data_IF_850183137292
#
_entry.id   IF_850183137292
#
_cell.length_a   1.000
_cell.length_b   1.000
_cell.length_c   1.000
_cell.angle_alpha   90.00
_cell.angle_beta   90.00
_cell.angle_gamma   90.00
#
_symmetry.space_group_name_H-M   'P 1'
#
loop_
_entity.id
_entity.type
_entity.pdbx_description
1 polymer ?
#
# COMPACT_ATOMS: atom_id res chain seq x y z
N UNK A 1 5.88 1.45 0.42
CA UNK A 1 6.31 3.06 0.08
C UNK A 1 4.70 3.56 0.83
N UNK A 2 4.74 4.50 2.06
CA UNK A 2 3.49 5.15 2.70
C UNK A 2 3.83 6.47 2.19
N UNK A 3 2.40 7.11 1.78
CA UNK A 3 2.18 8.01 1.52
C UNK A 3 1.41 8.35 2.74
N UNK A 4 1.85 9.50 3.10
CA UNK A 4 1.16 10.58 4.58
C UNK A 4 1.34 11.56 4.04
N UNK A 5 0.17 12.46 4.76
CA UNK A 5 0.00 13.79 4.50
C UNK A 5 0.06 14.42 6.11
N UNK A 6 0.52 15.17 6.01
CA UNK A 6 0.51 16.06 7.36
C UNK A 6 0.17 17.32 7.23
N UNK A 7 -1.52 17.81 7.81
CA UNK A 7 -1.75 18.93 7.59
C UNK A 7 -1.92 19.41 9.36
N UNK A 8 -1.07 21.06 9.82
CA UNK A 8 -1.09 21.69 10.57
C UNK A 8 -0.68 23.13 10.55
N UNK A 9 -1.62 24.04 10.64
CA UNK A 9 -0.94 25.62 10.83
C UNK A 9 -0.04 25.57 11.46
N UNK A 10 0.59 25.47 12.59
CA UNK A 10 1.61 25.54 13.08
C UNK A 10 3.27 24.90 12.65
N UNK A 11 3.79 25.77 12.24
CA UNK A 11 4.78 24.84 11.31
C UNK A 11 5.71 24.21 12.23
N UNK A 12 5.98 24.64 13.72
CA UNK A 12 6.39 23.49 14.47
C UNK A 12 6.15 22.61 14.87
N UNK A 13 4.75 21.94 14.99
CA UNK A 13 3.68 20.48 15.39
C UNK A 13 4.18 19.78 14.09
N UNK A 14 4.08 20.53 13.01
CA UNK A 14 4.22 20.23 11.62
C UNK A 14 5.73 19.32 11.54
N UNK A 15 6.86 19.90 11.62
CA UNK A 15 8.27 19.94 11.92
C UNK A 15 8.71 19.09 12.71
N UNK A 16 7.91 18.56 13.97
CA UNK A 16 8.11 17.48 15.21
C UNK A 16 6.98 15.95 14.17
N UNK A 17 5.86 16.13 13.74
CA UNK A 17 5.62 15.08 13.41
C UNK A 17 6.52 14.36 12.00
N UNK A 18 6.66 15.24 11.18
CA UNK A 18 7.52 14.82 9.91
C UNK A 18 8.95 14.43 10.74
N UNK A 19 9.39 14.37 11.50
CA UNK A 19 10.30 13.84 12.40
C UNK A 19 10.30 12.86 13.10
N UNK A 20 9.13 12.63 14.05
CA UNK A 20 9.10 11.49 14.11
C UNK A 20 8.45 10.26 13.00
N UNK A 21 8.00 10.95 11.99
CA UNK A 21 7.79 10.25 10.92
C UNK A 21 8.89 9.48 10.21
N UNK A 22 9.70 9.96 10.30
CA UNK A 22 11.43 9.91 9.66
C UNK A 22 12.18 9.24 10.84
N UNK A 23 11.79 8.84 11.84
CA UNK A 23 12.74 8.03 12.87
C UNK A 23 12.28 7.05 12.80
N UNK A 24 10.99 6.74 12.50
CA UNK A 24 9.60 5.70 12.79
C UNK A 24 10.75 5.07 11.47
N UNK A 25 10.17 6.12 10.61
CA UNK A 25 10.24 4.97 9.23
C UNK A 25 11.89 4.33 8.98
N UNK A 26 13.09 4.61 9.56
CA UNK A 26 14.55 4.25 10.26
C UNK A 26 14.38 3.06 11.02
N UNK A 27 13.68 3.31 11.83
CA UNK A 27 13.45 2.18 12.77
C UNK A 27 13.28 0.69 11.95
N UNK A 28 12.04 1.04 11.27
CA UNK A 28 11.43 -0.36 10.83
C UNK A 28 11.94 -0.14 9.07
N UNK A 29 12.27 0.57 8.84
CA UNK A 29 13.24 0.11 7.94
C UNK A 29 12.23 0.30 5.73
N UNK A 30 11.11 1.13 6.89
CA UNK A 30 9.90 1.11 5.86
C UNK A 30 9.48 2.72 4.99
N UNK A 31 9.57 2.40 3.93
CA UNK A 31 9.57 3.72 2.74
C UNK A 31 8.57 4.47 3.14
N UNK A 32 8.73 5.55 3.74
CA UNK A 32 7.24 7.10 3.72
C UNK A 32 7.59 8.12 2.66
N UNK A 33 6.31 8.69 2.24
CA UNK A 33 6.66 9.56 1.42
C UNK A 33 5.62 10.43 2.29
N UNK A 34 5.99 11.54 2.78
CA UNK A 34 5.29 12.67 3.40
C UNK A 34 5.04 13.89 2.79
N UNK A 35 3.97 14.35 2.52
CA UNK A 35 3.20 15.89 2.33
C UNK A 35 3.15 16.42 2.94
N UNK A 36 3.57 18.07 3.47
CA UNK A 36 2.71 18.71 4.54
C UNK A 36 2.17 20.00 3.95
N UNK A 37 1.08 20.75 4.30
CA UNK A 37 -0.43 21.49 4.50
C UNK A 37 -0.19 21.94 5.56
N UNK A 38 -0.35 23.56 5.40
CA UNK A 38 -0.37 24.14 6.44
C UNK A 38 -2.01 24.91 7.07
N UNK A 39 -2.74 23.85 5.47
CA UNK A 39 -4.40 24.06 6.07
C UNK A 39 -5.07 23.40 5.15
N UNK A 40 -6.42 23.02 5.81
CA UNK A 40 -7.35 21.76 5.25
C UNK A 40 -8.04 22.52 3.75
N UNK A 41 -7.66 23.24 2.99
CA UNK A 41 -8.06 23.52 1.95
C UNK A 41 -7.19 22.81 0.84
N UNK A 42 -6.04 23.36 1.36
CA UNK A 42 -4.61 22.68 0.24
C UNK A 42 -4.89 20.91 0.63
N UNK A 43 -5.03 20.45 1.57
CA UNK A 43 -5.04 19.02 1.63
C UNK A 43 -6.00 18.52 1.09
N UNK A 44 -6.88 19.18 0.93
CA UNK A 44 -8.27 18.74 0.16
C UNK A 44 -8.06 18.78 -1.67
N UNK A 45 -7.56 19.88 -1.68
CA UNK A 45 -7.17 19.94 -3.16
C UNK A 45 -5.94 18.49 -3.49
N UNK A 46 -5.08 18.55 -2.72
CA UNK A 46 -4.53 17.69 -3.05
C UNK A 46 -5.31 16.17 -2.83
N UNK A 47 -5.13 15.74 -2.53
CA UNK A 47 -6.59 14.61 -2.25
C UNK A 47 -6.96 14.23 -3.74
N UNK A 48 -7.36 15.33 -4.35
CA UNK A 48 -8.19 15.06 -5.96
C UNK A 48 -6.92 14.51 -6.76
N UNK A 49 -5.46 15.01 -6.46
CA UNK A 49 -5.05 14.62 -7.92
C UNK A 49 -3.84 13.49 -7.01
N UNK A 50 -3.74 12.94 -5.35
CA UNK A 50 -2.75 11.91 -5.32
C UNK A 50 -3.41 11.59 -4.29
N UNK A 51 -3.81 10.25 -4.37
CA UNK A 51 -4.12 9.34 -2.90
C UNK A 51 -3.37 9.58 -2.05
N UNK A 52 -3.12 9.21 -0.53
CA UNK A 52 -2.86 8.89 0.73
C UNK A 52 -2.74 8.20 1.46
N UNK A 53 -2.27 7.55 2.04
CA UNK A 53 -2.90 6.56 2.80
C UNK A 53 -3.27 6.35 4.04
N UNK A 54 -2.27 7.51 4.73
CA UNK A 54 -2.66 7.92 6.16
C UNK A 54 -2.63 9.42 5.96
N UNK A 55 -3.02 10.24 6.60
CA UNK A 55 -3.19 12.00 7.46
C UNK A 55 -3.20 11.86 8.89
N UNK A 56 -1.70 13.02 9.09
CA UNK A 56 -2.44 13.27 10.53
C UNK A 56 -2.61 14.84 10.18
N UNK A 57 -4.15 14.87 11.12
CA UNK A 57 -4.66 16.06 10.60
C UNK A 57 -4.71 16.82 12.25
N UNK A 58 -3.91 18.07 12.25
CA UNK A 58 -4.72 19.21 13.46
C UNK A 58 -5.89 19.38 12.90
N UNK A 59 -6.50 19.42 14.36
CA UNK A 59 -8.25 19.73 14.71
C UNK A 59 -8.28 21.43 14.79
N UNK A 60 -7.28 22.09 15.24
CA UNK A 60 -7.47 23.39 15.42
C UNK A 60 -6.73 24.40 14.93
N UNK A 61 -7.09 24.50 13.43
CA UNK A 61 -6.99 25.07 12.21
C UNK A 61 -7.57 26.43 11.72
N UNK A 62 -7.17 27.77 11.80
CA UNK A 62 -8.20 29.02 11.13
C UNK A 62 -8.97 28.62 10.02
N UNK A 63 -10.15 29.55 10.00
CA UNK A 63 -11.20 29.26 8.75
C UNK A 63 -11.63 27.85 8.52
N UNK A 64 -10.67 26.63 8.26
CA UNK A 64 -11.23 25.59 8.03
C UNK A 64 -10.77 24.41 8.77
N UNK A 65 -11.61 23.92 9.85
CA UNK A 65 -11.31 23.01 10.80
C UNK A 65 -11.08 21.73 10.68
N UNK A 66 -10.00 20.83 11.15
CA UNK A 66 -9.74 19.38 10.63
C UNK A 66 -10.76 18.33 10.91
N UNK A 67 -11.64 18.81 11.58
CA UNK A 67 -13.06 18.25 11.95
C UNK A 67 -13.95 18.31 10.58
N UNK A 68 -13.61 20.03 9.95
CA UNK A 68 -14.61 20.09 8.68
C UNK A 68 -13.69 19.36 7.88
N UNK A 69 -12.15 19.33 7.69
CA UNK A 69 -11.94 19.00 6.26
C UNK A 69 -12.04 17.18 6.63
N UNK A 70 -12.25 16.64 7.79
CA UNK A 70 -12.24 14.97 8.29
C UNK A 70 -13.37 14.91 7.34
N UNK A 71 -14.80 15.39 7.61
CA UNK A 71 -15.89 15.47 7.25
C UNK A 71 -16.18 15.07 5.76
N UNK A 72 -15.52 16.47 4.91
CA UNK A 72 -15.39 16.77 3.48
C UNK A 72 -14.70 15.51 2.98
N UNK A 73 -13.69 14.77 3.63
CA UNK A 73 -12.83 13.58 2.83
C UNK A 73 -13.97 12.57 2.90
N UNK A 74 -14.84 12.20 4.20
CA UNK A 74 -15.41 10.94 4.38
C UNK A 74 -17.07 11.02 3.56
N UNK A 75 -17.12 12.47 2.90
CA UNK A 75 -18.16 12.33 2.14
C UNK A 75 -18.22 11.71 1.06
N UNK A 76 -16.37 12.17 0.08
CA UNK A 76 -16.16 10.81 -0.75
C UNK A 76 -15.81 9.75 -0.88
N UNK A 77 -16.04 8.69 0.44
CA UNK A 77 -16.54 7.67 0.79
C UNK A 77 -14.50 6.66 1.06
N UNK A 78 -13.63 8.23 0.97
CA UNK A 78 -12.02 7.86 1.22
C UNK A 78 -11.96 6.88 1.64
N UNK A 79 -10.98 5.54 1.93
CA UNK A 79 -10.96 4.94 2.91
C UNK A 79 -9.20 5.31 3.90
N UNK A 80 -8.84 6.66 2.99
CA UNK A 80 -7.45 7.00 4.22
C UNK A 80 -7.94 6.79 5.49
N UNK A 81 -6.77 6.69 6.25
CA UNK A 81 -6.83 6.15 7.25
C UNK A 81 -6.88 7.83 8.03
N UNK A 82 -7.24 8.39 9.19
CA UNK A 82 -7.13 9.87 9.43
C UNK A 82 -7.07 9.91 10.92
N UNK A 83 -5.89 9.89 11.54
CA UNK A 83 -5.10 10.58 12.78
C UNK A 83 -5.47 11.73 13.69
N UNK A 84 -6.18 12.28 14.32
CA UNK A 84 -6.53 13.75 14.46
C UNK A 84 -5.10 13.93 15.50
N UNK A 85 -4.21 15.15 15.30
CA UNK A 85 -3.42 15.57 16.26
C UNK A 85 -4.19 17.21 17.05
N UNK A 86 -4.07 16.89 18.23
CA UNK A 86 -4.80 18.17 18.96
C UNK A 86 -3.93 18.84 20.51
N UNK A 87 -4.29 19.66 20.81
CA UNK A 87 -3.95 20.24 22.28
C UNK A 87 -4.86 20.39 23.13
N UNK A 88 -6.06 19.91 22.82
CA UNK A 88 -7.13 19.55 23.78
C UNK A 88 -7.87 17.85 23.45
N UNK A 89 -7.84 17.08 24.45
CA UNK A 89 -8.96 15.79 24.53
C UNK A 89 -10.41 16.23 23.88
N UNK A 90 -10.94 17.58 24.03
CA UNK A 90 -12.38 17.51 24.59
C UNK A 90 -13.04 17.36 22.92
N UNK A 91 -12.52 17.14 21.73
CA UNK A 91 -12.68 17.20 20.26
C UNK A 91 -12.79 15.58 20.22
N UNK A 92 -12.44 14.71 21.03
CA UNK A 92 -12.41 13.31 20.47
C UNK A 92 -14.42 13.05 20.48
N UNK A 93 -15.06 13.00 21.18
CA UNK A 93 -16.48 12.78 20.44
C UNK A 93 -16.66 13.36 19.06
N UNK A 94 -16.19 14.66 18.93
CA UNK A 94 -16.44 15.12 17.32
C UNK A 94 -15.39 14.47 16.13
N UNK A 95 -14.12 13.82 16.61
CA UNK A 95 -13.50 12.92 15.85
C UNK A 95 -13.99 12.05 15.57
N UNK A 96 -14.93 11.39 17.12
CA UNK A 96 -15.56 9.98 16.71
C UNK A 96 -16.94 10.19 15.85
N UNK A 97 -17.64 10.74 15.48
CA UNK A 97 -18.73 11.46 14.68
C UNK A 97 -18.04 11.72 13.22
N UNK A 98 -16.87 12.02 13.05
CA UNK A 98 -16.40 12.15 11.60
C UNK A 98 -15.66 11.02 10.96
N UNK A 99 -15.72 9.95 12.04
CA UNK A 99 -15.09 8.47 11.59
C UNK A 99 -13.58 8.80 11.20
N UNK A 100 -12.80 9.54 11.96
CA UNK A 100 -11.81 9.30 12.41
C UNK A 100 -10.96 7.87 13.18
N UNK A 101 -9.84 7.73 11.97
CA UNK A 101 -9.10 6.11 12.81
C UNK A 101 -9.00 6.17 14.04
N UNK A 102 -8.12 7.15 14.70
CA UNK A 102 -7.57 7.78 15.62
C UNK A 102 -7.05 9.21 16.10
N UNK A 103 -6.53 9.30 17.16
CA UNK A 103 -6.61 10.55 17.80
C UNK A 103 -5.00 10.82 18.69
N UNK A 104 -4.12 11.59 19.00
CA UNK A 104 -3.23 11.97 19.60
C UNK A 104 -3.04 13.51 19.85
N UNK A 105 -2.22 13.55 21.58
CA UNK A 105 -2.56 14.59 21.90
C UNK A 105 -0.86 15.53 21.66
N UNK A 106 -0.92 16.59 21.17
CA UNK A 106 0.20 17.30 21.57
C UNK A 106 0.79 17.51 22.44
N UNK A 107 1.85 17.88 23.49
CA UNK A 107 3.28 17.47 22.79
C UNK A 107 3.42 16.20 22.21
N UNK A 108 3.74 15.20 20.82
CA UNK A 108 3.29 14.35 20.30
C UNK A 108 4.34 13.08 21.45
N UNK A 109 3.78 12.02 21.99
CA UNK A 109 4.14 10.65 22.35
C UNK A 109 5.22 10.38 21.49
N UNK A 110 6.28 10.24 21.18
CA UNK A 110 6.82 9.12 20.01
C UNK A 110 6.81 7.61 20.35
N UNK A 111 5.86 6.81 21.14
CA UNK A 111 5.44 5.63 21.47
C UNK A 111 4.39 6.08 20.62
N UNK A 112 3.21 6.75 20.94
CA UNK A 112 2.02 6.94 20.55
C UNK A 112 1.68 7.05 18.87
N UNK A 113 2.43 8.11 18.40
CA UNK A 113 2.85 7.91 17.02
C UNK A 113 3.22 6.76 16.24
N UNK A 114 4.23 6.00 17.11
CA UNK A 114 4.68 4.46 16.37
C UNK A 114 3.76 3.79 16.75
N UNK A 115 3.20 3.56 17.61
CA UNK A 115 2.08 2.41 17.29
C UNK A 115 0.78 2.91 16.72
N UNK A 116 0.69 3.78 16.22
CA UNK A 116 -0.52 4.34 15.22
C UNK A 116 0.07 3.33 14.03
N UNK A 117 1.29 4.30 13.40
CA UNK A 117 2.34 3.21 12.78
C UNK A 117 2.69 2.16 12.45
N UNK A 118 2.42 1.56 14.04
CA UNK A 118 2.99 -0.42 13.61
C UNK A 118 1.30 -1.00 13.22
N UNK A 119 0.28 0.11 14.06
CA UNK A 119 -1.25 -1.11 13.58
C UNK A 119 -1.22 -0.90 12.57
N UNK A 120 -1.57 0.39 11.47
CA UNK A 120 -1.29 0.90 10.31
C UNK A 120 -0.29 0.04 9.02
N UNK A 121 1.13 -0.38 9.64
CA UNK A 121 1.58 -1.48 8.62
C UNK A 121 1.01 -2.60 8.78
N UNK A 122 0.77 -3.47 10.23
CA UNK A 122 0.41 -4.58 10.42
C UNK A 122 -0.83 -4.78 9.50
N UNK A 123 -1.95 -3.78 9.52
CA UNK A 123 -3.42 -3.76 8.89
C UNK A 123 -2.91 -3.88 7.12
N UNK A 124 -2.38 -2.63 6.65
CA UNK A 124 -1.53 -2.64 5.33
C UNK A 124 -1.19 -3.55 5.02
N UNK A 125 -0.07 -4.74 5.32
CA UNK A 125 0.37 -6.00 5.45
C UNK A 125 -0.49 -7.05 5.11
N UNK A 126 -1.39 -7.06 6.63
CA UNK A 126 -2.70 -7.94 6.14
C UNK A 126 -3.91 -7.95 5.41
N UNK A 127 -3.54 -6.36 5.07
CA UNK A 127 -5.12 -6.18 3.77
C UNK A 127 -4.51 -5.97 2.45
N UNK A 128 -3.64 -6.54 2.20
CA UNK A 128 -2.42 -7.20 1.17
C UNK A 128 -3.33 -6.58 -0.02
N UNK A 129 -2.95 -5.66 -1.10
CA UNK A 129 -3.25 -5.45 -2.72
C UNK A 129 -4.18 -6.92 -2.85
N UNK A 130 -5.80 -6.49 -3.42
CA UNK A 130 -6.53 -7.94 -4.10
C UNK A 130 -6.27 -8.01 -4.96
N UNK A 131 -6.14 -9.24 -6.20
CA UNK A 131 -6.99 -9.29 -7.20
C UNK A 131 -8.17 -9.72 -7.40
N UNK A 132 -9.25 -8.46 -7.86
CA UNK A 132 -10.53 -8.59 -8.43
C UNK A 132 -10.50 -9.98 -9.73
N UNK A 133 -10.95 -10.93 -9.61
CA UNK A 133 -10.62 -11.69 -10.83
C UNK A 133 -12.40 -12.26 -10.95
N UNK A 134 -12.67 -12.21 -12.29
CA UNK A 134 -14.43 -12.87 -12.62
C UNK A 134 -14.00 -14.32 -12.96
N UNK A 135 -14.96 -15.27 -12.61
CA UNK A 135 -15.08 -16.36 -13.42
C UNK A 135 -16.48 -16.25 -13.85
N UNK A 136 -16.56 -17.63 -14.16
CA UNK A 136 -17.96 -17.44 -15.37
C UNK A 136 -19.40 -17.07 -14.48
N UNK A 137 -18.90 -17.21 -12.75
CA UNK A 137 -20.84 -17.60 -12.34
C UNK A 137 -20.15 -16.54 -10.93
N UNK A 138 -18.95 -16.08 -10.48
CA UNK A 138 -18.54 -15.13 -9.30
C UNK A 138 -17.66 -14.51 -9.51
N UNK A 139 -17.73 -13.45 -8.62
CA UNK A 139 -16.27 -12.34 -8.65
C UNK A 139 -15.52 -12.85 -7.51
N UNK A 140 -14.14 -12.84 -7.42
CA UNK A 140 -13.39 -13.02 -6.52
C UNK A 140 -12.15 -12.55 -6.16
N UNK A 141 -12.07 -12.42 -4.47
CA UNK A 141 -10.87 -11.00 -4.33
C UNK A 141 -9.84 -12.37 -3.58
N UNK A 142 -9.05 -12.32 -4.23
CA UNK A 142 -7.36 -13.08 -3.94
C UNK A 142 -6.32 -12.23 -3.46
N UNK A 143 -5.91 -12.42 -2.53
CA UNK A 143 -4.96 -11.51 -1.95
C UNK A 143 -3.42 -11.81 -2.68
N UNK A 144 -3.04 -10.53 -2.98
CA UNK A 144 -1.78 -10.69 -4.07
C UNK A 144 -0.61 -11.70 -2.94
N UNK A 145 -0.74 -11.42 -1.89
CA UNK A 145 0.62 -12.05 -1.05
C UNK A 145 0.68 -13.64 -1.38
N UNK A 146 -0.56 -13.98 -1.70
CA UNK A 146 -0.83 -15.73 -1.77
C UNK A 146 -0.63 -16.45 -3.23
N UNK A 147 -0.80 -15.16 -4.12
CA UNK A 147 -1.41 -15.60 -6.01
C UNK A 147 1.00 -15.96 -5.82
N UNK A 148 1.33 -16.64 -6.52
CA UNK A 148 2.67 -17.86 -6.86
C UNK A 148 2.84 -17.05 -8.31
N UNK A 149 1.77 -17.42 -9.24
CA UNK A 149 1.54 -17.09 -10.98
C UNK A 149 0.59 -16.67 -11.60
N UNK A 150 0.39 -16.24 -12.28
CA UNK A 150 -0.47 -16.25 -13.22
C UNK A 150 -0.25 -17.05 -14.75
N UNK A 151 -1.24 -17.79 -15.43
CA UNK A 151 -1.01 -18.04 -16.36
C UNK A 151 -1.96 -17.89 -17.34
N UNK A 152 -2.09 -17.33 -18.77
CA UNK A 152 -3.11 -17.65 -19.60
C UNK A 152 -3.19 -18.24 -20.28
N UNK A 153 -4.24 -19.22 -20.55
CA UNK A 153 -4.35 -20.23 -21.48
C UNK A 153 -5.53 -20.22 -21.69
N UNK A 154 -5.91 -20.32 -23.39
CA UNK A 154 -6.86 -20.73 -23.72
C UNK A 154 -8.37 -19.65 -23.56
N UNK A 155 -7.94 -18.16 -23.52
CA UNK A 155 -8.41 -17.50 -23.09
C UNK A 155 -9.32 -16.81 -21.59
N UNK A 156 -8.84 -18.05 -20.97
CA UNK A 156 -8.79 -17.89 -19.41
C UNK A 156 -7.35 -17.40 -18.60
N UNK A 157 -7.27 -17.10 -17.53
CA UNK A 157 -6.23 -16.73 -16.76
C UNK A 157 -6.34 -17.73 -15.46
N UNK A 158 -5.35 -18.81 -15.29
CA UNK A 158 -5.08 -19.38 -14.30
C UNK A 158 -4.22 -18.47 -12.94
N UNK A 159 -4.85 -18.22 -11.96
CA UNK A 159 -4.45 -18.11 -10.52
C UNK A 159 -3.42 -18.85 -10.09
N UNK A 160 -2.92 -19.22 -9.66
CA UNK A 160 -2.32 -20.03 -8.70
C UNK A 160 -2.25 -19.18 -7.32
N UNK A 161 -2.03 -20.04 -6.55
CA UNK A 161 -1.78 -19.36 -5.28
C UNK A 161 -1.28 -20.22 -4.12
N UNK A 162 -0.69 -20.03 -3.22
CA UNK A 162 0.45 -20.89 -2.32
C UNK A 162 -0.33 -21.79 -1.43
N UNK A 163 -1.43 -22.05 -1.22
CA UNK A 163 -1.93 -22.94 -0.62
C UNK A 163 -2.46 -24.28 -1.54
N UNK A 164 -2.09 -24.38 -3.00
CA UNK A 164 -2.01 -25.43 -4.41
C UNK A 164 -3.53 -24.97 -4.88
N UNK A 165 -3.73 -23.96 -4.45
CA UNK A 165 -5.51 -23.55 -4.78
C UNK A 165 -5.21 -23.29 -6.40
N UNK A 166 -6.14 -22.90 -7.52
CA UNK A 166 -6.26 -22.91 -8.68
C UNK A 166 -7.75 -22.06 -9.09
N UNK A 167 -7.83 -21.17 -9.48
CA UNK A 167 -8.57 -20.08 -9.61
C UNK A 167 -8.78 -20.24 -10.94
N UNK A 168 -9.70 -20.02 -12.10
CA UNK A 168 -9.76 -19.88 -13.31
C UNK A 168 -11.10 -19.00 -13.40
N UNK A 169 -10.03 -17.76 -14.12
CA UNK A 169 -10.70 -16.50 -14.08
C UNK A 169 -11.16 -16.31 -15.78
N UNK A 170 -12.17 -15.96 -16.18
CA UNK A 170 -12.34 -15.27 -17.65
C UNK A 170 -11.89 -14.11 -17.54
N UNK A 171 -11.67 -13.32 -16.45
CA UNK A 171 -11.12 -11.98 -16.46
C UNK A 171 -9.57 -11.63 -17.86
N UNK A 172 -9.85 -10.99 -18.62
CA UNK A 172 -8.85 -10.67 -19.75
C UNK A 172 -7.50 -10.28 -18.68
N UNK A 173 -5.92 -10.79 -19.29
CA UNK A 173 -4.90 -10.55 -18.62
C UNK A 173 -4.56 -9.01 -18.59
N UNK A 174 -4.63 -8.35 -19.74
CA UNK A 174 -4.87 -7.10 -19.26
C UNK A 174 -5.83 -6.05 -18.57
N UNK A 175 -6.77 -6.14 -18.03
CA UNK A 175 -7.31 -6.04 -16.73
C UNK A 175 -6.92 -6.28 -15.37
N UNK A 176 -6.51 -7.60 -15.56
CA UNK A 176 -5.73 -7.71 -14.00
C UNK A 176 -4.21 -7.05 -13.70
N UNK A 177 -3.33 -7.19 -14.62
CA UNK A 177 -2.02 -6.66 -14.46
C UNK A 177 -1.90 -5.05 -14.18
N UNK A 178 -3.22 -4.23 -14.18
CA UNK A 178 -2.69 -2.58 -13.31
C UNK A 178 -3.34 -2.57 -11.67
N UNK A 179 -3.54 -4.47 -11.52
CA UNK A 179 -4.06 -4.42 -10.03
C UNK A 179 -2.73 -5.35 -9.18
N UNK A 180 -1.51 -5.69 -10.23
CA UNK A 180 -0.66 -6.45 -10.07
C UNK A 180 0.18 -5.95 -9.71
N UNK A 181 -0.25 -4.24 -9.10
CA UNK A 181 1.16 -3.02 -8.65
C UNK A 181 2.39 -3.39 -7.53
N UNK A 182 1.92 -4.57 -6.91
CA UNK A 182 3.16 -5.01 -6.12
C UNK A 182 4.40 -4.86 -7.07
N UNK A 183 5.65 -4.36 -6.13
CA UNK A 183 6.72 -4.77 -7.75
C UNK A 183 7.39 -6.03 -7.53
N UNK A 184 6.30 -6.94 -6.56
CA UNK A 184 7.32 -8.76 -6.58
C UNK A 184 6.67 -9.26 -8.07
N UNK A 185 5.33 -8.66 -8.56
CA UNK A 185 4.78 -9.18 -9.89
C UNK A 185 5.76 -8.82 -10.81
N UNK A 186 6.21 -9.75 -11.59
CA UNK A 186 6.94 -9.56 -13.06
C UNK A 186 6.71 -10.25 -14.18
N UNK A 187 5.91 -9.56 -15.30
CA UNK A 187 5.37 -10.81 -16.68
C UNK A 187 7.26 -11.30 -17.44
N UNK A 188 6.96 -12.40 -16.76
CA UNK A 188 8.13 -12.82 -17.36
C UNK A 188 8.31 -13.74 -19.17
N UNK A 189 7.06 -13.79 -19.49
CA UNK A 189 6.81 -13.85 -20.65
C UNK A 189 4.84 -13.87 -21.49
N UNK A 190 4.77 -13.54 -22.53
CA UNK A 190 3.34 -12.67 -23.00
C UNK A 190 1.95 -13.38 -22.08
N UNK A 191 2.49 -14.77 -21.79
CA UNK A 191 0.84 -15.92 -21.01
C UNK A 191 1.53 -15.78 -19.44
N UNK A 192 2.60 -15.27 -18.56
CA UNK A 192 3.05 -15.53 -17.26
C UNK A 192 3.58 -14.48 -16.76
N UNK A 193 3.11 -14.05 -15.76
CA UNK A 193 3.00 -13.16 -14.44
C UNK A 193 3.24 -13.86 -13.00
N UNK A 194 4.92 -13.62 -12.84
CA UNK A 194 5.10 -14.72 -11.77
C UNK A 194 5.26 -13.75 -10.10
N UNK A 195 5.12 -13.81 -8.79
CA UNK A 195 5.62 -13.19 -7.69
C UNK A 195 6.98 -13.81 -7.53
N UNK A 196 7.51 -12.91 -7.44
CA UNK A 196 9.12 -13.43 -7.26
C UNK A 196 9.31 -13.60 -6.09
N UNK A 197 8.53 -13.39 -4.77
CA UNK A 197 8.87 -13.75 -3.63
C UNK A 197 8.57 -15.42 -3.58
N UNK A 198 7.90 -15.84 -4.37
CA UNK A 198 7.45 -17.62 -4.88
C UNK A 198 8.86 -18.28 -5.85
N UNK A 199 9.67 -17.83 -6.61
CA UNK A 199 11.02 -18.14 -7.23
C UNK A 199 12.10 -18.79 -6.80
N UNK A 200 11.89 -20.03 -6.65
CA UNK A 200 12.81 -21.00 -6.25
C UNK A 200 14.10 -21.16 -6.94
N UNK A 201 14.03 -20.81 -8.27
CA UNK A 201 15.50 -20.56 -8.96
C UNK A 201 14.91 -20.06 -10.34
N UNK A 202 15.99 -18.98 -11.00
CA UNK A 202 16.11 -18.76 -12.09
C UNK A 202 17.36 -18.91 -12.88
N UNK A 203 16.75 -19.12 -14.35
CA UNK A 203 17.71 -19.63 -15.27
C UNK A 203 17.46 -18.75 -16.59
N UNK A 204 18.52 -18.62 -17.67
CA UNK A 204 18.42 -18.17 -18.83
C UNK A 204 17.14 -18.54 -19.24
N UNK A 205 16.58 -19.29 -19.27
CA UNK A 205 15.24 -19.62 -20.47
C UNK A 205 14.18 -20.11 -19.81
N UNK A 206 14.37 -20.30 -18.14
CA UNK A 206 13.17 -20.50 -17.57
C UNK A 206 13.20 -20.54 -15.60
N UNK A 207 12.24 -20.54 -15.22
CA UNK A 207 12.27 -20.45 -13.70
C UNK A 207 11.19 -21.11 -13.18
N UNK A 208 11.64 -21.79 -11.65
CA UNK A 208 10.94 -22.32 -11.26
C UNK A 208 10.59 -21.88 -10.19
N UNK A 209 9.17 -22.43 -9.78
CA UNK A 209 8.36 -21.78 -8.61
C UNK A 209 8.66 -22.70 -7.50
N UNK A 210 7.93 -21.99 -6.52
CA UNK A 210 7.74 -22.81 -4.87
C UNK A 210 7.28 -23.78 -4.97
N UNK A 211 6.41 -24.37 -5.74
CA UNK A 211 5.26 -25.29 -5.89
C UNK A 211 6.49 -26.46 -7.26
N UNK A 212 6.96 -26.05 -7.65
CA UNK A 212 7.85 -27.23 -8.16
C UNK A 212 7.58 -26.82 -10.33
N UNK A 213 6.45 -25.55 -10.27
CA UNK A 213 6.01 -25.20 -11.71
C UNK A 213 7.02 -24.73 -12.53
N UNK A 214 7.66 -24.99 -13.65
CA UNK A 214 8.91 -24.91 -14.70
C UNK A 214 7.68 -23.62 -15.16
N UNK A 215 8.60 -22.13 -15.33
CA UNK A 215 7.83 -21.13 -16.62
C UNK A 215 8.41 -20.97 -17.41
N UNK A 216 8.43 -20.69 -18.57
CA UNK A 216 9.59 -20.16 -19.56
C UNK A 216 9.92 -18.57 -19.55
N UNK A 217 11.02 -17.91 -20.14
CA UNK A 217 10.96 -17.13 -19.70
C UNK A 217 11.25 -16.05 -21.09
N UNK A 218 10.69 -14.94 -21.78
CA UNK A 218 10.78 -14.77 -23.26
C UNK A 218 12.38 -14.01 -23.57
N UNK A 219 12.54 -14.48 -24.62
CA UNK A 219 13.81 -14.30 -24.86
C UNK A 219 14.29 -12.44 -24.22
N UNK A 220 13.35 -12.06 -25.00
CA UNK A 220 13.41 -10.44 -24.58
C UNK A 220 13.34 -9.94 -23.15
N UNK A 221 12.74 -10.64 -22.21
CA UNK A 221 12.63 -9.93 -20.88
C UNK A 221 13.72 -10.61 -19.82
N UNK A 222 14.42 -12.06 -20.30
CA UNK A 222 15.85 -12.94 -19.47
C UNK A 222 16.22 -11.87 -19.00
N UNK A 223 17.01 -11.17 -19.53
CA UNK A 223 18.06 -10.06 -19.14
C UNK A 223 17.46 -8.90 -17.88
N UNK A 224 16.31 -8.01 -18.31
CA UNK A 224 15.49 -7.35 -17.41
C UNK A 224 14.81 -8.68 -16.30
N UNK A 225 14.02 -9.35 -16.27
CA UNK A 225 14.11 -10.20 -15.29
C UNK A 225 15.29 -10.53 -13.98
N UNK A 226 16.02 -10.70 -14.80
CA UNK A 226 17.75 -11.03 -13.94
C UNK A 226 17.40 -9.95 -13.17
N UNK A 227 17.97 -8.39 -13.71
CA UNK A 227 18.18 -7.51 -13.52
C UNK A 227 17.56 -7.16 -11.99
N UNK A 228 16.03 -7.16 -12.42
CA UNK A 228 14.97 -6.69 -11.45
C UNK A 228 14.46 -7.91 -10.42
N UNK A 229 14.94 -9.10 -10.68
CA UNK A 229 14.76 -10.33 -9.39
C UNK A 229 16.05 -9.97 -8.79
N UNK A 230 17.18 -9.73 -9.01
CA UNK A 230 19.06 -8.90 -8.19
C UNK A 230 18.50 -8.19 -7.29
N UNK A 231 17.68 -6.88 -7.90
CA UNK A 231 17.61 -5.89 -6.93
C UNK A 231 16.24 -6.10 -5.99
N UNK A 232 15.55 -7.19 -5.99
CA UNK A 232 14.29 -7.77 -5.40
C UNK A 232 14.78 -7.90 -4.62
N UNK A 233 16.08 -8.76 -4.77
CA UNK A 233 16.41 -9.92 -3.33
C UNK A 233 17.53 -9.04 -2.80
N UNK A 234 18.42 -8.29 -3.18
CA UNK A 234 19.47 -7.15 -2.79
C UNK A 234 18.96 -5.92 -2.07
N UNK A 235 17.61 -5.65 -2.57
CA UNK A 235 16.60 -4.39 -2.11
C UNK A 235 16.23 -4.72 -0.71
N UNK A 236 16.17 -6.24 -0.66
CA UNK A 236 15.72 -6.32 0.68
C UNK A 236 16.92 -7.22 1.39
N UNK A 237 17.74 -7.56 0.90
CA UNK A 237 19.00 -7.40 1.74
C UNK A 237 20.05 -6.91 2.10
N UNK A 238 19.85 -4.98 1.79
CA UNK A 238 20.46 -4.48 2.67
C UNK A 238 20.28 -4.34 4.05
N UNK A 239 19.81 -4.79 4.39
CA UNK A 239 19.66 -5.04 6.25
C UNK A 239 20.04 -6.05 6.96
N UNK A 240 21.24 -6.43 6.30
CA UNK A 240 21.94 -7.55 7.32
C UNK A 240 23.56 -7.23 7.85
#
# INVERSE_FOLDING_TARGET
MITIAVCDDTAEYMQETVALLEQWSQKHDAAIKVSCFDNGDSLLNSLSHQPYDLIFLDIIMPMFSGIDACAEIRKENRQVKIIFLSVSPEFGVDAFRVKADGYLLKPLDPAALFGVMDEFLTVKEKTGSFLIAKTSSMVHKVSLQTITHLEAQDKQILIYTADDSILTATTPLRQLIPQLSDPCFYQCHRSYIVNMNYIRSLSKTELTMSDGCTIPISRNCSKELHTAYFEFLFGKAGDL
#
